data_IF_072398803137
#
_entry.id   IF_072398803137
#
_cell.length_a   1.000
_cell.length_b   1.000
_cell.length_c   1.000
_cell.angle_alpha   90.00
_cell.angle_beta   90.00
_cell.angle_gamma   90.00
#
_symmetry.space_group_name_H-M   'P 1'
#
loop_
_entity.id
_entity.type
_entity.pdbx_description
1 polymer ?
#
# COMPACT_ATOMS: atom_id res chain seq x y z
N UNK A 1 48.34 -47.38 19.30
CA UNK A 1 49.21 -46.27 18.87
C UNK A 1 48.57 -45.20 17.56
N UNK A 2 48.61 -44.05 18.30
CA UNK A 2 47.85 -43.18 17.87
C UNK A 2 48.91 -42.29 17.13
N UNK A 3 48.32 -41.74 15.74
CA UNK A 3 49.36 -40.91 15.19
C UNK A 3 48.14 -39.67 14.52
N UNK A 4 48.87 -38.44 15.66
CA UNK A 4 48.59 -36.88 15.17
C UNK A 4 48.47 -36.46 13.74
N UNK A 5 47.86 -36.09 12.86
CA UNK A 5 48.31 -35.00 11.96
C UNK A 5 47.52 -33.56 12.57
N UNK A 6 48.59 -32.70 12.72
CA UNK A 6 49.06 -31.54 12.64
C UNK A 6 48.83 -30.32 11.30
N UNK A 7 47.36 -29.64 11.19
CA UNK A 7 47.39 -29.15 9.80
C UNK A 7 47.26 -27.59 10.36
N UNK A 8 48.27 -26.78 9.87
CA UNK A 8 48.95 -25.65 9.49
C UNK A 8 47.92 -24.43 9.25
N UNK A 9 47.43 -23.63 10.02
CA UNK A 9 47.00 -22.68 9.47
C UNK A 9 47.83 -21.92 8.67
N UNK A 10 47.58 -21.08 7.03
CA UNK A 10 48.29 -20.00 6.98
C UNK A 10 47.42 -18.45 6.75
N UNK A 11 47.96 -17.65 7.49
CA UNK A 11 47.37 -16.56 7.65
C UNK A 11 47.73 -15.49 6.48
N UNK A 12 46.78 -15.53 5.49
CA UNK A 12 47.05 -13.87 4.28
C UNK A 12 46.61 -12.67 4.96
N UNK A 13 47.93 -11.97 5.44
CA UNK A 13 47.70 -10.33 5.47
C UNK A 13 47.90 -9.55 4.34
N UNK A 14 46.52 -9.32 3.98
CA UNK A 14 46.38 -8.13 2.86
C UNK A 14 46.92 -7.06 3.22
N UNK A 15 47.79 -6.31 2.40
CA UNK A 15 48.06 -4.35 2.90
C UNK A 15 47.49 -3.64 1.99
N UNK A 16 46.85 -2.24 2.70
CA UNK A 16 46.52 -1.60 2.54
C UNK A 16 47.35 -0.48 1.54
N UNK A 17 47.40 0.12 0.43
CA UNK A 17 48.31 0.74 -0.14
C UNK A 17 47.35 2.04 -0.26
N UNK A 18 47.49 2.62 0.72
CA UNK A 18 47.24 4.23 0.78
C UNK A 18 47.67 5.36 -0.40
N UNK A 19 47.58 5.75 -1.41
CA UNK A 19 47.99 6.83 -2.34
C UNK A 19 46.94 8.23 -2.06
N UNK A 20 47.66 8.88 -1.17
CA UNK A 20 47.67 10.13 -1.43
C UNK A 20 47.92 10.81 -2.57
N UNK A 21 47.09 11.46 -3.25
CA UNK A 21 46.94 12.31 -4.67
C UNK A 21 46.65 13.37 -4.38
N UNK A 22 47.17 15.02 -4.09
CA UNK A 22 46.38 16.17 -3.73
C UNK A 22 46.91 17.00 -5.54
N UNK A 23 45.97 17.49 -5.70
CA UNK A 23 45.56 18.71 -6.83
C UNK A 23 45.11 19.82 -6.55
N UNK A 24 45.83 20.62 -6.70
CA UNK A 24 45.67 22.34 -6.14
C UNK A 24 45.58 22.33 -7.83
N UNK A 25 44.34 23.38 -8.29
CA UNK A 25 44.29 23.87 -9.63
C UNK A 25 43.56 25.09 -9.75
N UNK A 26 43.98 26.33 -9.67
CA UNK A 26 43.38 27.21 -9.51
C UNK A 26 42.02 27.95 -10.67
N UNK A 27 41.65 29.07 -9.96
CA UNK A 27 40.87 29.65 -10.33
C UNK A 27 40.92 29.92 -12.11
N UNK A 28 39.45 30.07 -12.51
CA UNK A 28 39.50 31.08 -13.83
C UNK A 28 37.59 31.78 -13.85
N UNK A 29 37.52 33.31 -13.43
CA UNK A 29 35.87 33.65 -13.45
C UNK A 29 35.77 33.80 -14.96
N UNK A 30 34.34 33.48 -15.64
CA UNK A 30 34.13 34.23 -16.32
C UNK A 30 32.51 34.51 -16.13
N UNK A 31 31.61 35.35 -16.35
CA UNK A 31 30.48 35.04 -15.76
C UNK A 31 29.19 34.78 -17.23
N UNK A 32 28.33 34.66 -16.21
CA UNK A 32 27.19 34.78 -17.49
C UNK A 32 25.89 34.26 -16.37
N UNK A 33 25.20 35.55 -15.89
CA UNK A 33 23.57 34.98 -15.43
C UNK A 33 22.43 34.43 -16.12
N UNK A 34 22.25 33.17 -15.34
CA UNK A 34 20.86 32.53 -15.02
C UNK A 34 20.81 31.84 -13.49
N UNK A 35 20.11 32.86 -12.83
CA UNK A 35 19.26 32.01 -12.19
C UNK A 35 18.47 30.72 -11.67
N UNK A 36 18.82 29.85 -11.40
CA UNK A 36 18.69 28.76 -11.09
C UNK A 36 18.99 28.30 -10.35
N UNK A 37 17.47 28.89 -9.02
CA UNK A 37 17.21 28.71 -7.81
C UNK A 37 17.34 26.94 -7.60
N UNK A 38 18.44 26.44 -7.27
CA UNK A 38 18.82 25.02 -6.75
C UNK A 38 18.87 25.03 -5.25
N UNK A 39 17.92 25.37 -4.41
CA UNK A 39 17.90 25.02 -2.98
C UNK A 39 18.09 23.13 -2.71
N UNK A 40 19.80 23.47 -2.45
CA UNK A 40 20.21 22.69 -1.83
C UNK A 40 19.96 22.39 -0.57
N UNK A 41 18.63 21.78 0.03
CA UNK A 41 18.73 21.37 1.44
C UNK A 41 19.90 20.64 1.97
N UNK A 42 21.13 21.13 2.30
CA UNK A 42 21.98 20.51 3.31
C UNK A 42 21.46 20.28 4.33
N UNK A 43 20.73 19.05 4.86
CA UNK A 43 21.14 18.46 6.19
C UNK A 43 22.05 18.79 6.95
N UNK A 44 22.32 19.76 7.46
CA UNK A 44 23.27 19.62 8.36
C UNK A 44 22.77 18.94 9.63
N UNK A 45 24.10 18.11 10.34
CA UNK A 45 23.55 17.55 11.46
C UNK A 45 23.51 18.51 12.67
N UNK A 46 22.82 19.40 13.26
CA UNK A 46 22.84 19.83 14.10
C UNK A 46 22.03 18.90 15.57
N UNK A 47 23.33 18.32 16.35
CA UNK A 47 22.95 17.80 17.45
C UNK A 47 21.77 19.03 18.67
N UNK A 48 20.66 19.31 17.97
CA UNK A 48 19.82 19.87 18.33
C UNK A 48 18.10 19.44 18.20
N UNK A 49 17.82 18.73 18.49
CA UNK A 49 15.98 18.81 18.90
C UNK A 49 15.38 19.02 17.55
N UNK A 50 15.21 18.34 16.48
CA UNK A 50 14.10 18.58 15.66
C UNK A 50 12.68 18.01 16.28
N UNK A 51 12.31 18.55 16.36
CA UNK A 51 10.69 17.81 17.40
C UNK A 51 10.22 17.21 15.98
N UNK A 52 10.21 15.91 15.63
CA UNK A 52 9.36 15.29 14.66
C UNK A 52 7.91 16.10 14.34
N UNK A 53 7.45 16.30 15.46
CA UNK A 53 5.97 17.11 15.37
C UNK A 53 5.80 18.23 14.16
N UNK A 54 6.85 18.70 13.93
CA UNK A 54 6.88 20.28 13.05
C UNK A 54 7.65 19.80 11.80
N UNK A 55 7.56 18.86 11.00
CA UNK A 55 7.83 18.68 9.55
C UNK A 55 6.66 18.37 9.32
N UNK A 56 5.77 20.21 8.47
CA UNK A 56 4.72 20.30 8.30
C UNK A 56 4.60 19.31 6.95
N UNK A 57 2.88 18.97 6.72
CA UNK A 57 2.46 18.16 5.70
C UNK A 57 2.81 18.93 4.39
N UNK A 58 3.18 20.38 4.24
CA UNK A 58 3.89 21.24 3.17
C UNK A 58 4.96 20.66 2.99
N UNK A 59 6.32 20.58 3.98
CA UNK A 59 7.34 20.18 3.94
C UNK A 59 8.08 18.91 3.15
N UNK A 60 6.60 18.07 3.71
CA UNK A 60 7.07 16.52 3.14
C UNK A 60 6.24 16.63 1.67
N UNK A 61 5.36 17.32 1.34
CA UNK A 61 4.29 17.47 -0.12
C UNK A 61 5.47 18.09 -1.03
N UNK A 62 6.05 19.03 -0.41
CA UNK A 62 7.44 19.59 -1.85
C UNK A 62 8.64 18.67 -1.82
N UNK A 63 9.06 17.98 -0.74
CA UNK A 63 9.91 17.28 -1.28
C UNK A 63 10.09 15.77 -2.29
N UNK A 64 8.46 15.58 -2.45
CA UNK A 64 7.98 14.27 -2.86
C UNK A 64 8.20 14.69 -4.36
N UNK A 65 8.94 13.86 -5.31
CA UNK A 65 8.80 13.72 -6.63
C UNK A 65 7.44 13.13 -7.06
N UNK A 66 7.66 14.02 -8.53
CA UNK A 66 6.35 14.05 -9.24
C UNK A 66 6.22 12.12 -9.42
N UNK A 67 5.17 11.65 -10.00
CA UNK A 67 5.22 9.76 -9.87
C UNK A 67 5.54 9.89 -11.33
N UNK A 68 6.21 8.99 -11.47
CA UNK A 68 7.44 8.19 -12.46
C UNK A 68 6.90 6.56 -12.64
N UNK A 69 6.23 6.18 -13.26
CA UNK A 69 5.96 4.63 -13.35
C UNK A 69 6.09 3.75 -11.91
N UNK A 70 6.73 3.80 -10.72
CA UNK A 70 7.30 3.56 -9.53
C UNK A 70 5.98 4.09 -8.69
N UNK A 71 5.91 2.67 -7.82
CA UNK A 71 4.85 2.51 -7.23
C UNK A 71 5.02 3.63 -5.78
N UNK A 72 6.41 3.66 -5.48
CA UNK A 72 7.19 4.23 -4.74
C UNK A 72 8.68 5.37 -5.09
N UNK A 73 8.63 6.00 -3.89
CA UNK A 73 9.84 6.88 -4.44
C UNK A 73 11.08 6.94 -2.91
N UNK A 74 11.93 7.14 -2.77
CA UNK A 74 12.77 6.87 -1.39
C UNK A 74 12.87 8.52 -1.18
N UNK A 75 12.64 8.82 0.47
CA UNK A 75 12.73 9.98 0.90
C UNK A 75 13.58 10.01 1.56
N UNK A 76 14.47 11.31 2.07
CA UNK A 76 15.54 11.28 2.88
C UNK A 76 17.11 10.03 2.34
N UNK A 77 16.62 10.07 1.04
CA UNK A 77 17.88 9.35 0.78
C UNK A 77 17.14 7.65 1.40
N UNK A 78 16.35 7.12 2.04
CA UNK A 78 15.66 6.25 2.43
C UNK A 78 16.22 5.97 4.09
N UNK A 79 16.74 7.23 4.67
CA UNK A 79 17.00 6.93 6.35
C UNK A 79 15.78 7.47 6.72
N UNK A 80 15.37 6.66 7.43
CA UNK A 80 14.32 7.20 8.86
C UNK A 80 14.66 7.85 9.64
N UNK A 81 13.72 9.07 10.07
CA UNK A 81 13.83 10.43 10.85
C UNK A 81 13.68 10.10 12.37
N UNK A 82 13.15 8.74 13.01
CA UNK A 82 12.98 8.57 14.26
C UNK A 82 14.21 9.10 15.29
N UNK A 83 13.77 10.00 16.22
CA UNK A 83 14.49 10.36 16.67
C UNK A 83 15.00 9.68 18.05
N UNK A 84 15.81 9.96 19.09
CA UNK A 84 16.52 8.63 19.58
C UNK A 84 15.40 8.82 21.08
N UNK A 85 14.27 9.92 21.27
CA UNK A 85 13.63 9.02 22.34
C UNK A 85 11.99 8.95 21.75
N UNK A 86 11.63 8.84 20.55
CA UNK A 86 10.98 7.34 19.98
C UNK A 86 11.43 6.21 19.78
N UNK A 87 12.44 5.91 19.84
CA UNK A 87 13.25 4.20 20.07
C UNK A 87 12.72 3.81 21.02
N UNK A 88 12.45 2.58 20.69
CA UNK A 88 12.03 1.56 21.97
C UNK A 88 11.91 -0.08 21.78
N UNK A 89 11.89 -0.82 22.68
CA UNK A 89 11.41 -2.15 22.45
C UNK A 89 10.06 -2.71 23.04
N UNK A 90 9.64 -1.20 23.80
CA UNK A 90 7.92 -1.57 24.30
C UNK A 90 6.59 -1.37 23.23
N UNK A 91 6.32 -2.89 22.89
CA UNK A 91 5.40 -3.03 21.79
C UNK A 91 4.20 -1.73 22.37
N UNK A 92 3.95 -1.01 21.22
CA UNK A 92 2.58 -0.22 21.29
C UNK A 92 1.81 0.06 19.36
N UNK A 93 0.70 0.19 19.81
CA UNK A 93 0.50 0.63 18.34
C UNK A 93 -0.29 2.33 19.12
N UNK A 94 -0.21 3.20 17.89
CA UNK A 94 -0.94 4.77 18.19
C UNK A 94 -1.47 5.24 17.05
N UNK A 95 -2.66 5.41 16.49
CA UNK A 95 -3.46 5.60 15.38
C UNK A 95 -3.78 7.22 15.88
N UNK A 96 -2.90 8.20 15.28
CA UNK A 96 -3.40 9.47 15.39
C UNK A 96 -5.39 9.74 15.19
N UNK A 97 -5.66 10.79 15.83
CA UNK A 97 -7.57 11.47 15.73
C UNK A 97 -7.26 11.60 14.67
N UNK A 98 -8.77 11.17 13.66
CA UNK A 98 -9.09 11.88 12.69
C UNK A 98 -9.52 13.30 12.61
N UNK A 99 -8.65 14.23 11.38
CA UNK A 99 -8.89 15.45 11.80
C UNK A 99 -10.03 16.42 11.43
N UNK A 100 -10.47 17.49 11.11
CA UNK A 100 -11.50 18.22 11.55
C UNK A 100 -12.36 17.98 10.13
N UNK A 101 -11.46 17.01 8.88
CA UNK A 101 -12.62 16.95 7.73
C UNK A 101 -12.92 15.44 7.92
N UNK A 102 -12.60 14.82 8.68
CA UNK A 102 -12.30 13.08 9.02
C UNK A 102 -11.56 12.83 8.71
N UNK A 103 -10.18 12.47 8.11
CA UNK A 103 -9.76 11.95 7.21
C UNK A 103 -7.97 11.73 8.49
N UNK A 104 -7.59 10.76 7.79
CA UNK A 104 -6.22 9.81 9.11
C UNK A 104 -5.88 10.61 9.04
N UNK A 105 -4.92 11.12 10.52
CA UNK A 105 -3.85 11.53 10.28
C UNK A 105 -2.34 10.25 10.51
N UNK A 106 -1.38 10.71 11.33
CA UNK A 106 0.07 10.17 11.44
C UNK A 106 -0.50 8.81 12.17
N UNK A 107 -0.12 7.79 11.93
CA UNK A 107 -0.29 6.27 12.60
C UNK A 107 1.53 6.20 13.32
N UNK A 108 1.73 6.02 14.22
CA UNK A 108 2.75 5.17 15.17
C UNK A 108 2.88 4.14 15.66
N UNK A 109 4.29 3.03 15.44
CA UNK A 109 3.89 1.83 16.19
C UNK A 109 5.06 1.74 16.58
N UNK A 110 5.68 0.85 17.73
CA UNK A 110 6.74 0.13 17.38
C UNK A 110 6.17 -1.37 17.68
N UNK A 111 6.22 -1.99 16.36
CA UNK A 111 5.84 -3.32 16.50
C UNK A 111 6.93 -4.86 16.51
N UNK A 112 6.29 -5.09 17.43
CA UNK A 112 7.17 -6.46 18.05
C UNK A 112 5.88 -7.69 17.48
N UNK A 113 6.15 -9.21 17.60
CA UNK A 113 5.64 -10.09 17.55
C UNK A 113 3.98 -10.35 18.54
N UNK A 114 4.14 -9.81 19.78
CA UNK A 114 3.26 -10.06 20.40
C UNK A 114 1.96 -8.59 19.92
N UNK A 115 2.18 -7.75 18.84
CA UNK A 115 1.00 -7.05 18.46
C UNK A 115 0.64 -7.80 17.54
N UNK A 116 1.02 -9.01 16.35
CA UNK A 116 0.76 -9.47 15.45
C UNK A 116 -0.23 -10.35 15.58
N UNK A 117 -1.17 -10.80 14.46
CA UNK A 117 -2.29 -11.45 14.72
C UNK A 117 -2.13 -13.02 14.61
N UNK A 118 -1.96 -13.87 15.35
CA UNK A 118 -1.99 -15.01 15.69
C UNK A 118 -2.67 -15.94 14.44
N UNK A 119 -2.41 -17.23 14.00
CA UNK A 119 -2.27 -17.77 12.82
C UNK A 119 -3.93 -18.17 12.91
N UNK A 120 -4.36 -18.15 13.68
CA UNK A 120 -5.61 -18.24 13.96
C UNK A 120 -6.84 -17.40 14.03
N UNK A 121 -5.99 -16.14 14.47
CA UNK A 121 -6.91 -15.05 13.98
C UNK A 121 -7.57 -14.75 12.80
N UNK A 122 -9.06 -14.72 12.89
CA UNK A 122 -9.40 -14.52 11.65
C UNK A 122 -9.66 -12.95 11.58
N UNK A 123 -8.96 -12.26 10.13
CA UNK A 123 -9.32 -10.74 9.45
C UNK A 123 -11.40 -10.57 9.70
N UNK A 124 -10.87 -9.57 10.46
CA UNK A 124 -13.19 -9.21 10.51
C UNK A 124 -13.50 -8.28 9.45
N UNK A 125 -14.56 -8.31 9.13
CA UNK A 125 -14.70 -6.86 7.68
C UNK A 125 -14.79 -5.61 8.25
N UNK A 126 -14.06 -5.02 7.20
CA UNK A 126 -14.00 -3.80 7.11
C UNK A 126 -14.97 -3.29 6.28
N UNK A 127 -15.97 -3.93 5.87
CA UNK A 127 -16.60 -3.31 4.54
C UNK A 127 -17.76 -2.12 4.85
N UNK A 128 -18.27 -1.92 6.26
CA UNK A 128 -18.67 -0.79 6.66
C UNK A 128 -18.40 0.91 6.85
N UNK A 129 -16.94 0.97 6.83
CA UNK A 129 -16.07 1.87 7.22
C UNK A 129 -15.39 2.38 5.61
N UNK A 130 -15.86 3.56 5.57
CA UNK A 130 -16.33 4.38 4.50
C UNK A 130 -15.13 5.98 4.39
N UNK A 131 -13.46 5.53 4.03
CA UNK A 131 -13.08 6.50 4.17
C UNK A 131 -13.47 7.69 3.33
N UNK A 132 -12.88 8.95 4.04
CA UNK A 132 -13.15 10.11 3.24
C UNK A 132 -12.50 10.01 1.59
N UNK A 133 -13.76 10.27 0.87
CA UNK A 133 -13.47 10.43 -0.61
C UNK A 133 -13.57 9.07 -1.18
N UNK A 134 -14.05 8.02 -0.31
CA UNK A 134 -14.42 6.74 -0.96
C UNK A 134 -16.03 6.91 -2.17
N UNK A 135 -15.31 6.26 -3.31
CA UNK A 135 -16.27 6.26 -4.48
C UNK A 135 -15.84 5.01 -5.28
N UNK A 136 -16.07 4.05 -4.73
CA UNK A 136 -15.35 2.58 -5.62
C UNK A 136 -16.07 2.50 -7.14
N UNK A 137 -15.32 2.07 -7.94
CA UNK A 137 -15.61 2.02 -9.44
C UNK A 137 -15.06 0.94 -9.75
N UNK A 138 -15.55 -0.07 -10.78
CA UNK A 138 -14.73 -1.12 -11.28
C UNK A 138 -13.51 -0.87 -12.49
N UNK A 139 -13.02 -1.16 -12.83
CA UNK A 139 -12.14 -0.77 -13.93
C UNK A 139 -11.19 -2.64 -14.43
N UNK A 140 -11.52 -2.53 -15.84
CA UNK A 140 -10.97 -3.50 -16.09
C UNK A 140 -9.58 -4.12 -16.23
N UNK A 141 -9.07 -2.32 -16.37
CA UNK A 141 -8.11 -2.89 -16.21
C UNK A 141 -6.94 -2.30 -15.08
N UNK A 142 -7.48 -2.51 -13.78
CA UNK A 142 -7.34 -2.56 -12.52
C UNK A 142 -7.28 -4.25 -12.36
N UNK A 143 -6.12 -4.73 -11.63
CA UNK A 143 -5.75 -5.88 -11.19
C UNK A 143 -7.38 -6.15 -10.23
N UNK A 144 -7.55 -7.20 -9.93
CA UNK A 144 -8.94 -7.22 -9.04
C UNK A 144 -10.38 -6.25 -9.21
N UNK A 145 -10.05 -5.77 -10.79
CA UNK A 145 -11.33 -4.38 -10.75
C UNK A 145 -11.35 -3.54 -10.14
N UNK A 146 -11.35 -3.41 -9.03
CA UNK A 146 -12.06 -2.37 -7.56
C UNK A 146 -10.86 -1.54 -7.54
N UNK A 147 -10.90 -0.43 -8.38
CA UNK A 147 -10.37 1.11 -7.79
C UNK A 147 -9.43 1.28 -6.28
N UNK A 148 -10.54 1.58 -5.31
CA UNK A 148 -9.85 1.23 -4.30
C UNK A 148 -10.24 0.38 -3.25
N UNK A 149 -9.35 0.30 -2.45
CA UNK A 149 -9.25 -0.31 -1.04
C UNK A 149 -9.46 0.43 -0.39
N UNK A 150 -9.96 -0.63 1.22
CA UNK A 150 -10.09 0.02 2.36
C UNK A 150 -8.43 0.04 2.98
N UNK A 151 -7.69 0.93 2.37
CA UNK A 151 -5.87 0.94 2.70
C UNK A 151 -6.15 1.11 4.23
N UNK A 152 -5.72 0.01 4.87
CA UNK A 152 -4.53 -0.02 6.55
C UNK A 152 -3.14 0.73 5.86
N UNK A 153 -3.67 1.84 7.42
CA UNK A 153 -2.68 2.55 7.50
C UNK A 153 -1.47 2.14 8.23
N UNK A 154 -2.10 1.18 9.38
CA UNK A 154 -0.75 0.52 10.03
C UNK A 154 -1.58 -1.07 8.98
N UNK A 155 -1.08 -2.01 8.32
CA UNK A 155 -1.35 -3.33 8.01
C UNK A 155 -2.30 -4.32 9.13
N UNK A 156 -3.08 -4.97 8.92
CA UNK A 156 -3.57 -5.97 9.51
C UNK A 156 -2.37 -6.93 9.99
N UNK A 157 -1.62 -7.07 9.23
CA UNK A 157 -0.92 -8.70 9.65
C UNK A 157 0.28 -7.77 10.57
N UNK A 158 0.84 -6.90 10.68
CA UNK A 158 1.30 -6.06 11.50
C UNK A 158 0.64 -5.65 12.89
N UNK A 159 -0.59 -5.70 13.55
CA UNK A 159 -1.09 -5.11 14.62
C UNK A 159 -2.65 -5.87 14.78
N UNK A 160 -2.58 -6.73 13.81
CA UNK A 160 -4.33 -7.36 13.97
C UNK A 160 -6.08 -6.50 14.28
N UNK A 161 -5.15 -5.14 13.64
CA UNK A 161 -6.20 -4.02 13.88
C UNK A 161 -7.24 -4.16 12.53
N UNK A 162 -8.47 -4.21 12.65
CA UNK A 162 -9.33 -4.35 11.77
C UNK A 162 -9.92 -3.29 11.19
N UNK A 163 -10.76 -3.15 11.57
CA UNK A 163 -12.52 -1.82 11.43
C UNK A 163 -11.91 -0.81 12.82
N UNK A 164 -10.98 0.16 12.46
CA UNK A 164 -10.95 1.11 13.02
C UNK A 164 -10.82 2.58 11.85
N UNK A 165 -12.07 3.16 12.34
CA UNK A 165 -11.57 4.28 10.65
C UNK A 165 -10.56 5.19 10.97
N UNK A 166 -9.75 5.26 11.68
CA UNK A 166 -8.73 6.24 12.01
C UNK A 166 -6.92 5.34 11.52
N UNK A 167 -7.37 4.29 11.12
CA UNK A 167 -6.58 3.37 10.82
C UNK A 167 -6.82 2.99 8.73
N UNK A 168 -7.67 3.39 8.51
CA UNK A 168 -8.12 2.95 7.44
C UNK A 168 -8.47 4.76 6.58
N UNK A 169 -7.88 4.23 4.89
CA UNK A 169 -7.90 5.61 3.93
C UNK A 169 -8.48 4.88 2.84
N UNK A 170 -8.65 5.85 1.57
CA UNK A 170 -9.05 5.56 0.45
C UNK A 170 -7.83 5.33 -0.68
N UNK A 171 -7.84 4.11 -0.37
CA UNK A 171 -6.25 3.93 -0.95
C UNK A 171 -6.36 3.26 -2.66
N UNK A 172 -5.83 3.17 -3.62
CA UNK A 172 -6.08 2.51 -4.91
C UNK A 172 -5.38 1.16 -4.84
N UNK A 173 -6.26 0.44 -5.86
CA UNK A 173 -5.26 -1.35 -5.87
C UNK A 173 -3.55 -1.18 -5.49
N UNK A 174 -3.17 -0.19 -6.46
CA UNK A 174 -1.77 0.13 -6.96
C UNK A 174 -1.07 0.49 -6.11
N UNK A 175 -1.30 1.42 -5.09
CA UNK A 175 -0.75 1.67 -3.85
C UNK A 175 -0.63 0.82 -2.81
N UNK A 176 -2.16 0.66 -2.64
CA UNK A 176 -2.06 -0.68 -1.66
C UNK A 176 -1.11 -2.31 -1.62
N UNK A 177 -1.25 -2.74 -3.06
CA UNK A 177 -0.43 -4.03 -3.38
C UNK A 177 1.05 -3.95 -3.66
N UNK A 178 1.21 -2.36 -4.53
CA UNK A 178 2.48 -2.52 -5.13
C UNK A 178 3.29 -1.58 -4.93
N UNK A 179 2.63 -0.74 -3.56
CA UNK A 179 3.31 0.24 -2.98
C UNK A 179 3.44 -0.29 -1.32
N UNK A 180 2.27 -0.35 -0.41
CA UNK A 180 2.50 -0.62 0.69
C UNK A 180 3.07 -2.35 1.14
N UNK A 181 2.34 -2.79 0.94
CA UNK A 181 1.78 -4.54 0.80
C UNK A 181 3.57 -4.80 1.08
N UNK A 182 4.13 -4.68 -0.10
CA UNK A 182 6.08 -5.49 0.05
C UNK A 182 6.87 -4.87 1.17
N UNK A 183 6.46 -3.67 2.02
CA UNK A 183 7.33 -3.44 2.75
C UNK A 183 6.64 -3.67 4.02
N UNK A 184 4.97 -3.59 4.24
CA UNK A 184 4.82 -4.07 5.26
C UNK A 184 4.76 -5.50 5.32
N UNK A 185 5.11 -6.59 4.64
CA UNK A 185 5.15 -7.88 4.21
C UNK A 185 7.24 -8.38 4.54
N UNK A 186 7.68 -7.29 4.09
CA UNK A 186 8.70 -7.52 4.56
C UNK A 186 8.91 -7.27 6.27
N UNK A 187 8.49 -6.04 6.67
CA UNK A 187 8.39 -5.78 8.19
C UNK A 187 7.85 -7.20 8.85
N UNK A 188 6.81 -7.46 8.02
CA UNK A 188 6.11 -8.99 9.60
C UNK A 188 7.30 -9.83 9.39
N UNK A 189 7.61 -10.21 8.46
CA UNK A 189 8.70 -11.54 8.06
C UNK A 189 9.97 -10.96 9.22
N UNK A 190 10.23 -9.93 9.23
CA UNK A 190 11.57 -9.85 9.80
C UNK A 190 11.12 -10.16 10.94
N UNK A 191 9.91 -9.14 11.95
CA UNK A 191 9.50 -9.76 13.15
C UNK A 191 9.66 -11.15 13.39
N UNK A 192 8.79 -11.45 12.95
CA UNK A 192 8.57 -13.31 12.84
C UNK A 192 9.96 -14.06 12.99
N UNK A 193 10.83 -14.04 12.13
CA UNK A 193 12.05 -14.30 11.98
C UNK A 193 13.21 -13.77 13.12
N UNK A 194 13.22 -12.57 13.42
CA UNK A 194 14.62 -12.34 14.39
C UNK A 194 13.66 -12.07 15.70
N UNK A 195 12.83 -11.73 16.13
CA UNK A 195 11.74 -11.57 17.89
C UNK A 195 12.06 -9.92 17.82
N UNK A 196 12.70 -8.91 16.53
CA UNK A 196 12.98 -7.91 17.11
C UNK A 196 12.29 -7.53 17.00
N UNK A 197 11.97 -5.66 17.21
CA UNK A 197 11.56 -4.51 17.56
C UNK A 197 11.18 -3.75 16.43
N UNK A 198 10.51 -3.27 15.34
CA UNK A 198 10.64 -2.08 14.69
C UNK A 198 9.79 -0.79 15.11
N UNK A 199 10.34 0.20 14.62
CA UNK A 199 9.91 1.40 14.75
C UNK A 199 9.10 1.53 13.42
N UNK A 200 7.71 2.14 13.62
CA UNK A 200 7.26 2.24 12.26
C UNK A 200 6.44 3.26 12.38
N UNK A 201 6.51 4.28 11.46
CA UNK A 201 5.62 5.64 11.27
C UNK A 201 5.06 5.64 9.67
N UNK A 202 3.80 5.62 9.26
CA UNK A 202 2.90 5.55 8.53
C UNK A 202 2.06 7.45 8.42
N UNK A 203 2.37 7.98 7.21
CA UNK A 203 1.76 9.60 7.17
C UNK A 203 0.83 9.51 6.60
N UNK A 204 -0.20 9.57 6.17
CA UNK A 204 -1.29 9.71 4.59
C UNK A 204 -1.00 11.74 4.57
N UNK A 205 -0.33 11.77 3.01
CA UNK A 205 -0.26 13.16 2.71
C UNK A 205 -1.33 13.54 1.60
N UNK A 206 -2.27 14.50 2.18
CA UNK A 206 -3.42 15.06 1.79
C UNK A 206 -2.75 16.61 1.44
N UNK A 207 -3.53 17.05 0.12
CA UNK A 207 -3.07 18.56 -0.55
C UNK A 207 -4.60 19.80 0.07
N UNK A 208 -4.58 20.08 1.09
CA UNK A 208 -5.06 21.17 1.34
C UNK A 208 -6.75 20.15 1.66
N UNK A 209 -7.95 20.72 1.01
CA UNK A 209 -9.09 20.48 1.70
C UNK A 209 -9.53 18.82 0.62
N UNK A 210 -8.38 18.20 0.17
CA UNK A 210 -8.36 16.85 -0.86
C UNK A 210 -9.63 15.69 0.37
N UNK A 211 -9.97 15.24 0.19
CA UNK A 211 -10.95 14.01 0.62
C UNK A 211 -9.90 12.54 0.24
N UNK A 212 -9.52 12.45 -0.21
CA UNK A 212 -8.71 11.48 -0.72
C UNK A 212 -6.82 11.86 -0.84
N UNK A 213 -6.19 10.92 -0.04
CA UNK A 213 -4.56 11.43 0.30
C UNK A 213 -4.09 11.33 -1.06
N UNK A 214 -3.04 11.89 -1.51
CA UNK A 214 -2.21 12.04 -2.43
C UNK A 214 -1.11 10.69 -2.81
N UNK A 215 -0.75 10.26 -1.43
CA UNK A 215 -0.19 8.74 -0.80
C UNK A 215 -0.10 8.62 0.20
N UNK A 216 1.13 7.90 0.79
CA UNK A 216 1.45 7.38 2.40
C UNK A 216 2.83 7.82 2.28
N UNK A 217 3.49 8.23 3.15
CA UNK A 217 4.73 8.41 3.82
C UNK A 217 5.06 7.42 5.11
N UNK A 218 5.44 6.51 4.88
CA UNK A 218 5.96 5.37 5.32
C UNK A 218 7.50 5.20 5.49
N UNK A 219 7.88 5.17 7.04
CA UNK A 219 9.29 4.93 7.59
C UNK A 219 9.35 3.89 8.81
N UNK A 220 10.05 3.23 8.96
CA UNK A 220 10.76 2.39 9.70
C UNK A 220 12.08 1.71 9.60
N UNK A 221 12.36 1.40 11.18
CA UNK A 221 13.77 1.00 11.55
C UNK A 221 13.91 0.10 12.96
N UNK A 222 14.59 -1.16 12.63
CA UNK A 222 14.79 -2.09 13.28
C UNK A 222 15.36 -1.74 14.86
N UNK A 223 14.91 -2.01 15.67
CA UNK A 223 15.58 -1.54 16.52
C UNK A 223 17.16 -1.90 17.64
N UNK A 224 16.97 -3.39 17.76
CA UNK A 224 17.99 -3.80 18.29
C UNK A 224 19.28 -4.28 17.44
N UNK A 225 19.15 -4.20 16.44
CA UNK A 225 20.54 -4.31 15.29
C UNK A 225 20.65 -2.79 14.47
N UNK A 226 19.29 -1.83 15.23
CA UNK A 226 20.20 -0.46 14.85
C UNK A 226 19.84 -0.29 13.11
N UNK A 227 18.99 -0.83 12.77
CA UNK A 227 18.55 -0.73 11.33
C UNK A 227 19.11 -1.38 10.64
N UNK A 228 19.63 -2.15 10.75
CA UNK A 228 20.50 -3.67 10.13
C UNK A 228 19.46 -3.99 9.08
N UNK A 229 18.64 -4.77 9.58
CA UNK A 229 17.85 -5.48 9.00
C UNK A 229 16.81 -4.59 8.18
N UNK A 230 15.90 -3.68 9.20
CA UNK A 230 15.14 -2.81 8.64
C UNK A 230 15.34 -1.32 8.47
N UNK A 231 15.55 -0.53 7.55
CA UNK A 231 15.67 1.19 7.33
C UNK A 231 15.19 1.05 6.16
N UNK A 232 14.14 2.22 6.31
CA UNK A 232 13.10 2.75 4.81
C UNK A 232 12.88 4.27 5.24
N UNK A 233 12.73 5.00 4.58
CA UNK A 233 11.95 5.89 4.26
C UNK A 233 11.10 6.32 3.05
N UNK A 234 10.25 6.07 2.32
CA UNK A 234 9.09 6.06 1.42
C UNK A 234 8.16 6.77 1.26
N UNK A 235 7.69 7.41 0.31
CA UNK A 235 6.08 7.43 -0.13
C UNK A 235 5.47 6.97 -0.93
N UNK A 236 4.47 6.23 -0.79
CA UNK A 236 3.72 5.10 -1.57
C UNK A 236 2.90 5.99 -2.16
N UNK A 237 2.83 6.22 -3.69
CA UNK A 237 1.40 7.39 -4.47
C UNK A 237 0.62 6.48 -4.66
N UNK A 238 -0.73 7.34 -3.90
CA UNK A 238 -1.93 7.07 -4.30
C UNK A 238 -2.55 7.37 -5.91
N UNK A 239 -2.09 6.72 -6.89
CA UNK A 239 -2.52 6.38 -7.99
C UNK A 239 -2.82 5.07 -8.66
N UNK A 240 -2.95 5.26 -9.57
CA UNK A 240 -3.43 3.62 -10.41
C UNK A 240 -3.20 4.40 -12.01
N UNK A 241 -2.31 3.45 -12.44
CA UNK A 241 -1.96 3.41 -13.80
C UNK A 241 -3.34 3.32 -14.74
N UNK A 242 -2.92 4.35 -15.96
CA UNK A 242 -4.64 4.73 -16.89
C UNK A 242 -5.79 5.32 -15.98
N UNK A 243 -5.62 5.81 -14.31
CA UNK A 243 -6.90 6.39 -14.14
C UNK A 243 -6.22 7.34 -13.46
N UNK A 244 -7.14 8.43 -14.10
CA UNK A 244 -7.15 9.81 -13.50
C UNK A 244 -8.08 9.73 -12.39
N UNK A 245 -7.44 10.10 -10.99
CA UNK A 245 -8.42 10.64 -9.66
C UNK A 245 -8.70 12.04 -9.41
N UNK A 246 -9.70 12.02 -9.03
CA UNK A 246 -9.86 13.57 -8.49
C UNK A 246 -9.59 13.25 -7.16
N UNK A 247 -9.02 13.45 -6.59
CA UNK A 247 -8.58 13.81 -5.11
C UNK A 247 -9.50 14.63 -4.08
N UNK A 248 -10.18 16.00 -4.52
CA UNK A 248 -11.11 16.36 -4.00
C UNK A 248 -12.52 15.38 -3.72
N UNK A 249 -12.90 14.58 -4.32
CA UNK A 249 -14.10 14.25 -4.17
C UNK A 249 -14.03 12.33 -4.17
N UNK A 250 -12.82 11.47 -4.63
CA UNK A 250 -12.38 10.21 -4.52
C UNK A 250 -13.13 9.86 -6.35
N UNK A 251 -13.35 10.87 -7.00
CA UNK A 251 -14.11 10.26 -8.54
C UNK A 251 -13.04 10.24 -9.38
N UNK A 252 -13.38 9.35 -10.22
CA UNK A 252 -11.69 8.56 -11.12
C UNK A 252 -12.43 8.01 -12.46
N UNK A 253 -12.07 8.84 -13.60
CA UNK A 253 -11.99 8.28 -15.04
C UNK A 253 -10.93 7.54 -15.64
N UNK A 254 -11.02 6.44 -16.56
CA UNK A 254 -10.34 5.88 -17.04
C UNK A 254 -9.85 6.07 -18.14
N UNK A 255 -8.17 6.39 -18.77
CA UNK A 255 -7.61 6.92 -19.93
C UNK A 255 -7.73 6.27 -20.94
N UNK A 256 -8.28 4.80 -20.74
CA UNK A 256 -8.85 3.30 -21.89
C UNK A 256 -10.02 3.52 -21.91
N UNK A 257 -10.45 3.04 -23.53
CA UNK A 257 -11.92 3.32 -23.71
C UNK A 257 -12.37 2.25 -23.04
N UNK A 258 -13.71 2.09 -22.80
CA UNK A 258 -14.64 1.20 -22.35
C UNK A 258 -13.97 -0.09 -21.21
N UNK A 259 -13.31 0.82 -20.57
CA UNK A 259 -12.77 0.11 -19.30
C UNK A 259 -13.32 0.00 -18.37
N UNK A 260 -14.12 1.03 -17.97
CA UNK A 260 -15.24 1.36 -16.93
C UNK A 260 -16.10 0.22 -16.64
N UNK A 261 -16.14 -0.63 -16.11
CA UNK A 261 -17.20 -1.69 -15.79
C UNK A 261 -18.28 -1.78 -14.74
N UNK A 262 -18.13 -0.70 -14.38
CA UNK A 262 -19.77 -0.27 -13.43
C UNK A 262 -18.89 0.57 -12.12
N UNK A 263 -20.20 1.15 -11.50
CA UNK A 263 -19.96 1.74 -9.80
C UNK A 263 -20.33 0.88 -8.89
N UNK A 264 -19.83 0.32 -7.88
CA UNK A 264 -20.73 0.13 -6.51
C UNK A 264 -21.14 1.25 -6.00
N UNK A 265 -21.99 1.34 -5.42
CA UNK A 265 -23.07 2.38 -4.59
C UNK A 265 -23.44 1.44 -3.55
N UNK A 266 -23.33 1.89 -1.96
CA UNK A 266 -23.34 1.22 -0.80
C UNK A 266 -25.09 1.98 -0.48
N UNK A 267 -26.28 1.03 -0.32
CA UNK A 267 -27.40 1.84 0.28
C UNK A 267 -28.09 1.12 1.37
N UNK A 268 -28.12 1.33 2.63
CA UNK A 268 -28.62 0.59 3.67
C UNK A 268 -28.03 -0.69 4.02
N UNK A 269 -26.77 -0.90 3.76
CA UNK A 269 -26.08 -2.12 4.25
C UNK A 269 -25.83 -2.90 2.88
N UNK A 270 -26.13 -2.73 1.43
CA UNK A 270 -26.69 -3.47 0.69
C UNK A 270 -25.25 -2.65 -0.84
N UNK A 271 -24.73 -3.41 -1.23
CA UNK A 271 -23.94 -2.91 -2.12
C UNK A 271 -25.04 -2.96 -3.60
N UNK A 272 -24.72 -1.92 -4.25
CA UNK A 272 -25.68 -1.88 -6.05
C UNK A 272 -24.52 -1.60 -7.13
N UNK A 273 -24.68 -2.67 -7.63
CA UNK A 273 -24.09 -2.16 -8.91
C UNK A 273 -24.42 -1.42 -10.18
N UNK A 274 -23.78 -0.59 -10.18
CA UNK A 274 -24.21 0.07 -11.78
C UNK A 274 -23.75 0.26 -12.72
N UNK A 275 -24.12 -0.13 -14.08
CA UNK A 275 -23.53 0.08 -15.40
C UNK A 275 -22.88 1.91 -16.15
N UNK A 276 -24.33 2.00 -15.42
CA UNK A 276 -24.22 4.03 -16.35
C UNK A 276 -24.11 4.56 -15.42
N UNK A 277 -23.03 5.76 -15.43
CA UNK A 277 -22.82 6.84 -15.09
C UNK A 277 -23.07 8.57 -15.80
N UNK A 278 -23.51 7.70 -17.39
CA UNK A 278 -23.34 9.08 -18.23
C UNK A 278 -24.96 9.93 -18.16
N UNK A 279 -26.13 9.37 -16.99
CA UNK A 279 -27.40 9.51 -17.16
C UNK A 279 -27.70 10.29 -15.70
N UNK A 280 -26.70 10.32 -14.75
CA UNK A 280 -27.22 11.00 -13.57
C UNK A 280 -27.55 13.11 -13.69
N UNK A 281 -27.76 13.04 -14.28
CA UNK A 281 -28.33 14.64 -14.79
C UNK A 281 -29.91 15.11 -15.22
N UNK A 282 -30.40 14.04 -15.68
CA UNK A 282 -31.51 13.43 -16.05
C UNK A 282 -32.43 12.10 -16.03
N UNK A 283 -33.14 12.49 -14.75
CA UNK A 283 -34.49 11.88 -14.46
C UNK A 283 -35.15 11.96 -12.64
N UNK A 284 -36.02 13.16 -12.74
CA UNK A 284 -36.97 13.07 -12.39
C UNK A 284 -37.86 12.62 -13.16
N UNK A 285 -39.27 11.66 -12.36
CA UNK A 285 -39.97 10.98 -12.63
C UNK A 285 -40.72 10.42 -14.00
N UNK A 286 -40.70 9.09 -13.88
CA UNK A 286 -42.01 8.44 -13.59
C UNK A 286 -41.95 6.98 -13.84
N UNK A 287 -42.99 6.42 -13.28
CA UNK A 287 -43.34 4.90 -12.91
C UNK A 287 -44.18 4.67 -14.42
N UNK A 288 -43.79 3.41 -14.22
CA UNK A 288 -44.20 1.88 -15.09
C UNK A 288 -43.38 1.03 -15.34
N UNK A 289 -44.64 0.01 -14.70
CA UNK A 289 -44.81 -1.49 -14.85
C UNK A 289 -45.01 -1.70 -16.23
N UNK A 290 -43.83 -2.65 -17.06
CA UNK A 290 -44.19 -3.94 -17.80
C UNK A 290 -42.80 -4.81 -18.08
N UNK A 291 -43.62 -6.04 -17.59
CA UNK A 291 -43.61 -7.92 -17.82
C UNK A 291 -42.59 -7.97 -19.57
N UNK A 292 -41.96 -8.63 -19.26
CA UNK A 292 -41.50 -10.04 -20.46
C UNK A 292 -40.62 -9.52 -21.99
N UNK A 293 -39.63 -10.21 -21.78
CA UNK A 293 -39.94 -11.65 -22.96
C UNK A 293 -38.14 -11.76 -23.19
N UNK A 294 -38.09 -13.02 -22.64
CA UNK A 294 -36.82 -13.87 -23.16
C UNK A 294 -36.87 -13.79 -24.86
N UNK A 295 -35.29 -13.49 -25.06
CA UNK A 295 -34.96 -14.07 -26.21
C UNK A 295 -33.21 -14.53 -26.40
N UNK A 296 -33.38 -16.15 -26.22
CA UNK A 296 -31.71 -16.52 -26.02
C UNK A 296 -30.87 -16.45 -27.47
N UNK A 297 -29.45 -16.03 -27.03
CA UNK A 297 -29.00 -17.04 -28.35
C UNK A 297 -27.85 -16.91 -28.15
N UNK A 298 -27.32 -18.15 -27.92
CA UNK A 298 -26.08 -19.18 -27.42
C UNK A 298 -24.77 -18.49 -28.89
N UNK A 299 -23.59 -18.39 -27.64
CA UNK A 299 -22.60 -19.36 -28.52
C UNK A 299 -21.11 -19.29 -27.27
N UNK A 300 -21.06 -20.44 -26.84
CA UNK A 300 -19.16 -20.24 -26.83
C UNK A 300 -19.33 -21.13 -25.63
N UNK A 301 -19.76 -22.67 -25.21
CA UNK A 301 -19.39 -23.31 -24.35
C UNK A 301 -17.59 -23.62 -23.91
N UNK A 302 -16.61 -22.68 -23.03
CA UNK A 302 -15.43 -23.80 -23.11
C UNK A 302 -15.77 -23.93 -21.04
N UNK A 303 -15.52 -24.98 -20.94
CA UNK A 303 -15.97 -25.80 -19.89
C UNK A 303 -14.51 -25.74 -19.16
N UNK A 304 -14.85 -24.56 -18.71
CA UNK A 304 -13.83 -24.02 -17.04
C UNK A 304 -13.95 -25.02 -15.82
N UNK A 305 -12.61 -25.83 -15.78
CA UNK A 305 -12.27 -26.55 -14.65
C UNK A 305 -12.97 -25.24 -13.78
N UNK A 306 -13.18 -25.63 -12.71
CA UNK A 306 -14.16 -24.25 -11.74
C UNK A 306 -13.01 -23.85 -11.01
N UNK A 307 -13.90 -22.93 -10.40
CA UNK A 307 -12.79 -21.97 -9.44
C UNK A 307 -12.47 -22.37 -8.02
N UNK A 308 -11.47 -22.03 -7.87
CA UNK A 308 -11.05 -22.26 -5.69
C UNK A 308 -11.24 -20.89 -5.29
N UNK A 309 -12.12 -20.52 -4.13
CA UNK A 309 -12.44 -19.59 -3.68
C UNK A 309 -11.33 -19.51 -1.96
N UNK A 310 -10.63 -18.34 -1.94
CA UNK A 310 -10.48 -18.25 -0.91
C UNK A 310 -11.29 -17.49 0.19
N UNK A 311 -11.94 -18.38 0.66
CA UNK A 311 -13.29 -17.69 1.63
C UNK A 311 -12.87 -16.44 2.48
N UNK A 312 -11.59 -16.30 3.22
CA UNK A 312 -11.26 -15.59 4.24
C UNK A 312 -10.80 -14.41 3.88
N UNK A 313 -10.01 -14.00 2.56
CA UNK A 313 -10.02 -13.08 1.36
C UNK A 313 -11.10 -12.90 0.24
N UNK A 314 -12.05 -13.32 0.16
CA UNK A 314 -13.01 -13.09 -0.65
C UNK A 314 -12.35 -13.10 -2.04
N UNK A 315 -11.61 -13.87 -2.48
CA UNK A 315 -10.69 -14.16 -3.90
C UNK A 315 -10.94 -15.45 -4.18
N UNK A 316 -11.26 -15.45 -5.66
CA UNK A 316 -11.70 -16.64 -6.66
C UNK A 316 -10.11 -16.85 -7.51
N UNK A 317 -9.79 -18.26 -7.54
CA UNK A 317 -8.61 -18.44 -8.38
C UNK A 317 -8.93 -19.46 -9.28
N UNK A 318 -7.71 -20.05 -10.36
CA UNK A 318 -8.29 -20.99 -11.35
C UNK A 318 -7.30 -22.08 -10.13
N UNK A 319 -7.46 -23.09 -10.64
CA UNK A 319 -6.80 -24.45 -9.64
C UNK A 319 -5.63 -24.42 -9.78
N UNK A 320 -5.21 -23.97 -10.71
CA UNK A 320 -3.54 -23.87 -11.04
C UNK A 320 -2.98 -22.93 -10.60
N UNK A 321 -3.58 -22.13 -10.03
CA UNK A 321 -2.86 -20.76 -9.10
C UNK A 321 -2.00 -21.12 -7.97
N UNK A 322 -0.66 -20.51 -8.30
CA UNK A 322 0.44 -20.86 -7.03
C UNK A 322 -0.23 -20.47 -5.62
N UNK A 323 -1.10 -19.23 -5.52
CA UNK A 323 -1.66 -18.64 -4.21
C UNK A 323 -2.47 -20.20 -3.35
N UNK A 324 -3.55 -21.01 -4.56
CA UNK A 324 -4.23 -22.07 -4.27
C UNK A 324 -3.52 -23.00 -3.48
N UNK A 325 -1.61 -23.12 -3.92
CA UNK A 325 -0.59 -24.18 -3.34
C UNK A 325 -0.54 -23.76 -1.59
N UNK A 326 -0.49 -22.63 -1.59
CA UNK A 326 -0.33 -21.98 -0.14
C UNK A 326 -1.30 -21.27 0.88
N UNK A 327 -2.62 -21.60 0.26
CA UNK A 327 -3.99 -21.13 0.90
C UNK A 327 -4.28 -22.82 1.57
N UNK A 328 -4.75 -22.05 3.12
CA UNK A 328 -5.00 -23.12 4.19
C UNK A 328 -6.39 -23.58 3.81
N UNK A 329 -6.07 -25.50 3.72
CA UNK A 329 -7.50 -25.77 3.51
C UNK A 329 -9.03 -25.12 4.12
N UNK A 330 -8.80 -24.84 5.43
CA UNK A 330 -10.13 -24.33 6.17
C UNK A 330 -10.57 -22.79 5.27
N UNK A 331 -10.01 -22.51 4.41
CA UNK A 331 -10.47 -21.32 3.70
C UNK A 331 -10.49 -21.70 2.39
N UNK A 332 -10.60 -22.61 1.74
CA UNK A 332 -10.38 -23.19 0.20
C UNK A 332 -11.60 -23.83 -0.18
N UNK A 333 -12.70 -23.29 -1.13
CA UNK A 333 -13.79 -23.71 -1.33
C UNK A 333 -13.79 -24.14 -2.62
N UNK A 334 -13.82 -25.16 -3.34
CA UNK A 334 -14.09 -25.15 -5.08
C UNK A 334 -15.53 -25.49 -5.28
N UNK A 335 -15.75 -24.50 -6.45
CA UNK A 335 -17.06 -24.10 -6.70
C UNK A 335 -17.06 -24.11 -8.66
N UNK A 336 -18.25 -24.18 -9.08
CA UNK A 336 -18.56 -24.00 -10.47
C UNK A 336 -19.48 -23.09 -11.03
N UNK A 337 -19.41 -22.10 -10.04
CA UNK A 337 -20.51 -20.49 -10.16
C UNK A 337 -19.38 -19.74 -11.54
N UNK A 338 -19.83 -19.53 -11.91
CA UNK A 338 -19.50 -18.86 -13.39
C UNK A 338 -18.48 -16.97 -12.57
N UNK A 339 -18.16 -17.11 -13.08
CA UNK A 339 -16.93 -15.73 -13.05
C UNK A 339 -18.34 -14.47 -12.53
N UNK A 340 -19.23 -14.16 -13.40
CA UNK A 340 -20.10 -13.19 -13.22
C UNK A 340 -20.95 -13.51 -11.48
N UNK A 341 -21.38 -14.98 -11.36
CA UNK A 341 -21.59 -14.86 -10.36
C UNK A 341 -20.85 -14.79 -8.75
N UNK A 342 -19.87 -15.33 -8.90
CA UNK A 342 -18.91 -14.83 -8.12
C UNK A 342 -18.39 -13.32 -7.63
N UNK A 343 -18.51 -12.72 -8.45
CA UNK A 343 -18.24 -11.06 -8.28
C UNK A 343 -19.59 -10.66 -7.85
N UNK A 344 -20.61 -11.08 -7.95
CA UNK A 344 -21.58 -11.01 -7.63
C UNK A 344 -22.21 -10.90 -6.14
N UNK A 345 -21.32 -12.37 -6.22
CA UNK A 345 -21.33 -12.61 -4.34
C UNK A 345 -20.26 -12.37 -3.31
N UNK A 346 -19.57 -11.30 -3.85
CA UNK A 346 -18.33 -10.54 -3.35
C UNK A 346 -17.09 -11.07 -3.21
N UNK A 347 -17.12 -11.49 -4.41
CA UNK A 347 -15.97 -12.53 -4.78
C UNK A 347 -14.78 -10.99 -5.60
N UNK A 348 -14.02 -11.80 -5.59
CA UNK A 348 -12.91 -10.62 -6.30
C UNK A 348 -11.82 -11.75 -7.19
N UNK A 349 -11.33 -11.51 -8.38
CA UNK A 349 -10.41 -12.90 -9.05
C UNK A 349 -8.94 -12.11 -8.54
N UNK A 350 -8.29 -13.20 -8.49
CA UNK A 350 -7.05 -13.39 -8.23
C UNK A 350 -6.08 -12.23 -8.55
N UNK A 351 -5.44 -11.27 -8.33
CA UNK A 351 -4.70 -10.50 -9.41
C UNK A 351 -3.18 -11.10 -9.95
N UNK A 352 -2.98 -12.33 -9.54
CA UNK A 352 -1.55 -13.03 -10.08
C UNK A 352 -2.07 -14.28 -11.49
N UNK A 353 -3.37 -14.74 -11.31
CA UNK A 353 -4.11 -15.83 -12.00
C UNK A 353 -5.01 -15.07 -12.73
N UNK A 354 -5.69 -14.69 -12.48
CA UNK A 354 -7.15 -13.50 -13.02
C UNK A 354 -8.16 -14.26 -13.76
N UNK A 355 -8.64 -15.19 -12.97
CA UNK A 355 -9.52 -16.19 -13.37
C UNK A 355 -10.80 -15.92 -13.85
#
# INVERSE_FOLDING_TARGET
MKKKRNSSIKAFALAVVLLLGGFLGKNFISGNNTSILSTNVTWEQSDGSLEPSNISDKTIQESIPKYSDSPYCNLNKGKPTFTQSEITTKSYEKLGELDSMGRCTSAMACLGEDLMPSESQERGSISEIHPTGWRQVMYKSVTGEALYNRCHIIGWQLTGNDAVEENLITGTQYMNNEGMEPYESKLAQYIRSSGNHVMYRVTPVFKGKEKVARGVHMEAYSVEDKGSGISFNIYCYNVQPNISINYATGESESNIEDDCDGYTTSRNGKTYYSKNLKDSSKTQSSNKTNSNKISTSSSGSTKSDGYVLNTNTMRFHYSTCNSVKNMSSRNMESTNKSREELIKEGYTPCGSCNP
#
